data_IF_042138950805
#
_entry.id   IF_042138950805
#
_cell.length_a   1.000
_cell.length_b   1.000
_cell.length_c   1.000
_cell.angle_alpha   90.00
_cell.angle_beta   90.00
_cell.angle_gamma   90.00
#
_symmetry.space_group_name_H-M   'P 1'
#
loop_
_entity.id
_entity.type
_entity.pdbx_description
1 polymer ?
#
# COMPACT_ATOMS: atom_id res chain seq x y z
N UNK A 1 -12.65 -1.11 -18.16
CA UNK A 1 -12.35 -0.06 -17.10
C UNK A 1 -13.17 -0.67 -15.92
N UNK A 2 -12.71 -0.26 -14.82
CA UNK A 2 -13.52 -0.68 -13.41
C UNK A 2 -14.25 0.10 -12.96
N UNK A 3 -15.46 0.30 -12.19
CA UNK A 3 -16.06 1.32 -11.01
C UNK A 3 -16.66 1.00 -10.19
N UNK A 4 -16.38 1.42 -9.23
CA UNK A 4 -17.29 1.16 -7.97
C UNK A 4 -18.36 1.89 -7.87
N UNK A 5 -19.00 1.08 -7.10
CA UNK A 5 -20.81 1.25 -7.54
C UNK A 5 -21.01 1.14 -5.97
N UNK A 6 -22.02 2.21 -5.18
CA UNK A 6 -22.68 2.56 -3.75
C UNK A 6 -23.98 2.10 -4.09
N UNK A 7 -24.74 1.28 -3.71
CA UNK A 7 -26.36 1.41 -2.48
C UNK A 7 -26.21 2.38 -1.85
N UNK A 8 -27.17 3.55 -2.05
CA UNK A 8 -27.01 5.00 -0.75
C UNK A 8 -27.84 4.46 0.31
N UNK A 9 -28.97 3.13 -0.05
CA UNK A 9 -30.26 2.78 1.05
C UNK A 9 -29.72 1.64 1.94
N UNK A 10 -28.60 0.47 1.86
CA UNK A 10 -27.89 -0.32 2.65
C UNK A 10 -26.50 -0.37 2.54
N UNK A 11 -25.78 1.04 1.92
CA UNK A 11 -24.30 1.17 1.78
C UNK A 11 -23.54 0.00 1.28
N UNK A 12 -24.44 -0.54 0.78
CA UNK A 12 -23.41 -2.08 0.14
C UNK A 12 -22.54 -1.74 -1.43
N UNK A 13 -21.46 -1.97 -1.50
CA UNK A 13 -20.07 -1.63 -2.58
C UNK A 13 -19.90 -2.72 -3.18
N UNK A 14 -20.01 -2.57 -4.92
CA UNK A 14 -19.84 -3.30 -6.38
C UNK A 14 -18.75 -2.81 -6.73
N UNK A 15 -17.67 -4.17 -7.10
CA UNK A 15 -16.36 -2.88 -7.44
C UNK A 15 -16.83 -4.05 -8.74
N UNK A 16 -17.56 -3.34 -10.29
CA UNK A 16 -17.62 -3.89 -11.62
C UNK A 16 -16.47 -4.03 -12.17
N UNK A 17 -16.04 -5.31 -12.94
CA UNK A 17 -14.91 -5.43 -13.27
C UNK A 17 -15.45 -6.05 -14.96
N UNK A 18 -14.17 -6.41 -15.86
CA UNK A 18 -14.50 -7.10 -16.90
C UNK A 18 -14.76 -8.49 -17.11
N UNK A 19 -14.41 -8.65 -15.38
CA UNK A 19 -14.28 -10.25 -15.22
C UNK A 19 -16.10 -10.87 -14.69
N UNK A 20 -16.78 -9.65 -14.29
CA UNK A 20 -17.97 -10.31 -13.61
C UNK A 20 -19.05 -11.00 -14.84
N UNK A 21 -19.10 -10.94 -15.62
CA UNK A 21 -19.41 -11.61 -16.59
C UNK A 21 -18.61 -13.07 -17.09
N UNK A 22 -17.29 -13.63 -16.70
CA UNK A 22 -16.72 -14.75 -17.15
C UNK A 22 -17.20 -15.79 -16.61
N UNK A 23 -17.15 -16.96 -17.24
CA UNK A 23 -17.69 -18.10 -16.47
C UNK A 23 -16.86 -18.71 -15.53
N UNK A 24 -17.09 -19.04 -14.47
CA UNK A 24 -16.94 -20.37 -13.40
C UNK A 24 -16.24 -21.38 -13.93
N UNK A 25 -15.72 -22.08 -13.33
CA UNK A 25 -15.04 -23.57 -13.95
C UNK A 25 -14.62 -24.42 -12.45
N UNK A 26 -15.64 -25.43 -13.15
CA UNK A 26 -15.86 -26.99 -11.98
C UNK A 26 -15.36 -28.07 -12.11
N UNK A 27 -14.60 -28.52 -11.59
CA UNK A 27 -14.09 -30.14 -11.56
C UNK A 27 -15.29 -30.71 -11.41
N UNK A 28 -15.55 -31.66 -12.99
CA UNK A 28 -16.79 -32.86 -12.58
C UNK A 28 -15.70 -34.02 -12.56
N UNK A 29 -15.92 -34.51 -11.49
CA UNK A 29 -15.62 -35.64 -11.07
C UNK A 29 -15.47 -37.31 -11.97
N UNK A 30 -17.15 -36.56 -12.64
CA UNK A 30 -17.87 -37.99 -13.01
C UNK A 30 -17.92 -38.09 -14.48
N UNK A 31 -16.88 -37.10 -15.00
CA UNK A 31 -16.71 -36.99 -16.62
C UNK A 31 -14.94 -37.40 -17.05
N UNK A 32 -14.79 -37.95 -17.75
CA UNK A 32 -13.44 -38.30 -18.57
C UNK A 32 -12.64 -37.42 -18.25
N UNK A 33 -11.07 -37.41 -18.81
CA UNK A 33 -10.07 -36.26 -17.88
C UNK A 33 -9.73 -34.54 -18.59
N UNK A 34 -10.77 -34.55 -19.54
CA UNK A 34 -11.29 -32.98 -19.81
C UNK A 34 -12.24 -32.20 -19.52
N UNK A 35 -13.25 -32.77 -18.71
CA UNK A 35 -14.14 -32.36 -18.70
C UNK A 35 -14.13 -30.86 -17.34
N UNK A 36 -13.76 -29.71 -17.52
CA UNK A 36 -14.93 -28.41 -17.00
C UNK A 36 -16.16 -28.45 -17.46
N UNK A 37 -17.02 -28.23 -16.02
CA UNK A 37 -17.99 -27.49 -16.67
C UNK A 37 -18.17 -25.93 -16.28
N UNK A 38 -18.21 -25.38 -17.56
CA UNK A 38 -18.76 -23.86 -17.36
C UNK A 38 -19.66 -23.30 -16.62
N UNK A 39 -19.79 -22.57 -15.74
CA UNK A 39 -20.86 -21.99 -15.32
C UNK A 39 -21.26 -20.64 -15.47
N UNK A 40 -21.90 -20.19 -16.25
CA UNK A 40 -22.27 -18.39 -16.42
C UNK A 40 -22.82 -17.76 -15.58
N UNK A 41 -22.37 -16.85 -15.36
CA UNK A 41 -22.22 -15.69 -14.56
C UNK A 41 -22.11 -14.70 -14.37
N UNK A 42 -23.09 -13.44 -13.83
CA UNK A 42 -23.28 -12.48 -14.05
C UNK A 42 -23.49 -11.41 -12.70
N UNK A 43 -22.12 -11.47 -11.63
CA UNK A 43 -22.16 -11.02 -10.69
C UNK A 43 -22.63 -9.87 -10.56
N UNK A 44 -22.35 -9.05 -11.41
CA UNK A 44 -23.34 -7.39 -11.31
C UNK A 44 -24.81 -7.34 -11.57
N UNK A 45 -25.02 -7.94 -12.88
CA UNK A 45 -26.71 -8.50 -12.69
C UNK A 45 -27.21 -9.06 -11.24
N UNK A 46 -26.41 -9.57 -10.77
CA UNK A 46 -27.06 -10.24 -9.46
C UNK A 46 -27.21 -9.13 -8.22
N UNK A 47 -25.89 -8.48 -8.51
CA UNK A 47 -25.80 -7.33 -7.70
C UNK A 47 -27.25 -6.54 -7.73
N UNK A 48 -27.18 -5.95 -9.10
CA UNK A 48 -28.48 -5.43 -9.84
C UNK A 48 -29.90 -5.79 -9.18
N UNK A 49 -30.21 -6.94 -9.43
CA UNK A 49 -31.00 -7.80 -8.91
C UNK A 49 -31.09 -7.46 -7.57
N UNK A 50 -31.04 -7.39 -6.92
CA UNK A 50 -30.74 -7.51 -5.04
C UNK A 50 -31.18 -5.91 -4.49
N UNK A 51 -30.68 -5.29 -5.61
CA UNK A 51 -30.93 -3.74 -5.36
C UNK A 51 -31.97 -3.18 -6.27
N UNK A 52 -33.26 -4.08 -6.70
CA UNK A 52 -33.80 -3.12 -7.08
C UNK A 52 -34.70 -2.46 -6.28
N UNK A 53 -34.85 -1.33 -6.88
CA UNK A 53 -35.60 0.01 -5.92
C UNK A 53 -34.48 0.80 -4.79
N UNK A 54 -33.55 0.01 -5.22
CA UNK A 54 -32.58 1.25 -4.21
C UNK A 54 -31.85 2.41 -5.24
N UNK A 55 -31.35 3.14 -4.58
CA UNK A 55 -30.73 4.33 -5.29
C UNK A 55 -29.34 3.82 -5.13
N UNK A 56 -28.44 4.07 -6.39
CA UNK A 56 -27.30 3.42 -6.63
C UNK A 56 -26.58 4.56 -7.14
N UNK A 57 -25.11 4.77 -6.64
CA UNK A 57 -24.21 6.42 -7.21
C UNK A 57 -23.03 5.33 -7.86
N UNK A 58 -22.15 6.31 -8.47
CA UNK A 58 -20.95 6.13 -8.79
C UNK A 58 -20.03 6.71 -7.73
N UNK A 59 -18.94 6.12 -7.21
CA UNK A 59 -17.79 6.53 -6.83
C UNK A 59 -16.48 6.13 -7.69
N UNK A 60 -15.42 7.53 -7.70
CA UNK A 60 -14.42 7.45 -8.20
C UNK A 60 -13.48 7.63 -7.15
N UNK A 61 -12.61 6.44 -7.87
CA UNK A 61 -11.59 5.92 -6.35
C UNK A 61 -10.35 7.16 -6.26
N UNK A 62 -10.34 7.89 -5.40
CA UNK A 62 -9.44 8.34 -5.35
C UNK A 62 -7.99 8.40 -5.45
N UNK A 63 -7.11 8.45 -6.67
CA UNK A 63 -5.46 8.26 -6.50
C UNK A 63 -4.95 8.11 -5.23
N UNK A 64 -3.54 7.71 -5.37
CA UNK A 64 -2.69 8.19 -4.06
C UNK A 64 -3.39 7.64 -2.96
N UNK A 65 -4.61 7.45 -2.71
CA UNK A 65 -4.86 7.10 -1.33
C UNK A 65 -5.03 5.09 -0.72
N UNK A 66 -4.22 4.69 -1.36
CA UNK A 66 -4.62 3.21 -1.40
C UNK A 66 -3.67 2.76 -0.43
N UNK A 67 -3.76 2.04 1.03
CA UNK A 67 -3.03 1.82 2.03
C UNK A 67 -3.78 0.22 2.11
N UNK A 68 -2.41 -0.96 2.09
CA UNK A 68 -2.74 -2.23 3.20
C UNK A 68 -1.59 -2.83 3.92
N UNK A 69 -2.66 -3.51 5.00
CA UNK A 69 -2.02 -4.01 6.27
C UNK A 69 -0.95 -5.37 5.53
N UNK A 70 -0.73 -5.73 4.35
CA UNK A 70 0.21 -6.55 4.70
C UNK A 70 0.72 -6.48 3.00
N UNK A 71 2.06 -7.32 2.78
CA UNK A 71 2.71 -7.08 1.67
C UNK A 71 1.79 -7.13 -0.08
N UNK A 72 2.05 -6.32 -1.31
CA UNK A 72 1.29 -6.79 -2.11
C UNK A 72 1.36 -7.91 -2.80
N UNK A 73 2.35 -8.96 -2.32
CA UNK A 73 2.15 -10.50 -2.76
C UNK A 73 1.00 -11.15 -1.99
N UNK A 74 0.36 -10.90 -0.63
CA UNK A 74 -0.43 -11.19 0.20
C UNK A 74 -1.80 -11.25 -0.37
N UNK A 75 -2.09 -12.27 -0.87
CA UNK A 75 -3.90 -12.47 -1.77
C UNK A 75 -4.86 -12.30 -0.23
N UNK A 76 -4.81 -12.31 0.98
CA UNK A 76 -6.02 -12.12 1.97
C UNK A 76 -5.32 -11.34 2.66
N UNK A 77 -5.11 -9.99 1.92
CA UNK A 77 -4.99 -8.87 2.96
C UNK A 77 -5.79 -7.52 2.66
N UNK A 78 -6.00 -7.20 3.93
CA UNK A 78 -7.14 -6.32 3.47
C UNK A 78 -6.25 -5.04 3.55
N UNK A 79 -6.88 -4.28 2.35
CA UNK A 79 -6.23 -2.71 2.02
C UNK A 79 -7.76 -1.79 2.13
N UNK A 80 -7.18 -0.76 2.87
CA UNK A 80 -8.49 0.57 2.20
C UNK A 80 -7.83 1.77 1.01
N UNK A 81 -8.55 2.67 0.48
CA UNK A 81 -8.96 3.12 -0.13
C UNK A 81 -9.57 4.85 -0.04
N UNK A 82 -9.66 5.99 -0.44
CA UNK A 82 -10.35 6.25 -0.76
C UNK A 82 -11.24 6.85 -2.05
N UNK A 83 -13.09 7.21 -2.15
CA UNK A 83 -13.13 6.95 -3.49
C UNK A 83 -14.58 8.35 -2.84
N UNK A 84 -14.70 9.07 -3.85
CA UNK A 84 -15.61 9.76 -4.06
C UNK A 84 -16.98 10.11 -4.97
N UNK A 85 -18.07 10.78 -4.31
CA UNK A 85 -19.73 10.99 -5.70
C UNK A 85 -19.02 12.46 -5.86
N UNK A 86 -18.18 12.89 -6.32
CA UNK A 86 -17.76 14.59 -6.01
C UNK A 86 -18.88 15.80 -4.96
N UNK A 87 -18.92 14.85 -4.02
CA UNK A 87 -19.88 15.95 -2.94
C UNK A 87 -18.72 15.33 -1.65
N UNK A 88 -19.02 13.93 -1.73
CA UNK A 88 -18.32 13.20 -0.04
C UNK A 88 -17.26 12.50 -0.21
N UNK A 89 -16.34 11.98 0.39
CA UNK A 89 -15.17 11.29 0.85
C UNK A 89 -15.77 10.48 1.89
N UNK A 90 -15.49 8.83 1.04
CA UNK A 90 -15.61 7.85 1.60
C UNK A 90 -14.31 6.52 1.52
N UNK A 91 -14.25 6.27 3.06
CA UNK A 91 -13.30 4.95 3.40
C UNK A 91 -13.78 3.93 2.77
N UNK A 92 -13.04 3.35 2.03
CA UNK A 92 -14.01 1.86 1.35
C UNK A 92 -12.57 0.75 1.73
N UNK A 93 -12.65 -0.21 2.75
CA UNK A 93 -11.99 -1.60 2.90
C UNK A 93 -12.32 -2.72 1.85
N UNK A 94 -11.34 -2.87 1.68
CA UNK A 94 -11.39 -4.21 0.62
C UNK A 94 -10.40 -5.60 1.04
N UNK A 95 -11.52 -6.56 1.18
CA UNK A 95 -11.02 -7.67 1.75
C UNK A 95 -11.33 -9.37 1.60
N UNK A 96 -10.94 -10.16 1.75
CA UNK A 96 -11.61 -11.02 1.34
C UNK A 96 -10.80 -12.39 2.42
N UNK A 97 -11.93 -13.42 3.01
CA UNK A 97 -11.41 -14.47 3.84
C UNK A 97 -10.47 -15.60 3.43
N UNK A 98 -11.03 -16.02 2.20
CA UNK A 98 -10.01 -17.27 2.25
C UNK A 98 -9.97 -16.58 0.07
N UNK A 99 -9.09 -17.54 -0.52
CA UNK A 99 -8.12 -16.94 -1.38
C UNK A 99 -9.76 -17.82 -2.96
N UNK A 100 -10.62 -18.61 -2.59
CA UNK A 100 -11.36 -18.64 -3.26
C UNK A 100 -12.85 -18.13 -3.24
N UNK A 101 -12.94 -17.18 -2.48
CA UNK A 101 -14.11 -16.22 -2.24
C UNK A 101 -13.54 -15.23 -2.97
N UNK A 102 -14.69 -14.44 -3.84
CA UNK A 102 -14.53 -13.01 -4.20
C UNK A 102 -14.21 -11.97 -3.30
N UNK A 103 -13.63 -10.53 -3.65
CA UNK A 103 -13.04 -9.98 -2.87
C UNK A 103 -14.42 -8.81 -2.40
N UNK A 104 -14.44 -9.00 -1.08
CA UNK A 104 -15.72 -7.97 -0.74
C UNK A 104 -15.27 -6.06 -0.45
N UNK A 105 -15.90 -5.44 -0.66
CA UNK A 105 -16.18 -4.30 -0.18
C UNK A 105 -16.82 -3.56 0.80
N UNK A 106 -16.58 -2.87 1.89
CA UNK A 106 -17.36 -2.40 3.00
C UNK A 106 -16.67 -1.09 3.51
N UNK A 107 -17.68 0.00 3.30
CA UNK A 107 -17.92 1.33 3.99
C UNK A 107 -17.50 1.23 5.43
N UNK A 108 -16.36 2.10 5.84
CA UNK A 108 -16.10 2.26 6.70
C UNK A 108 -16.36 3.67 7.26
N UNK A 109 -17.02 4.21 8.52
CA UNK A 109 -17.10 5.37 8.92
C UNK A 109 -15.74 5.76 9.59
N UNK A 110 -15.32 7.31 8.98
CA UNK A 110 -14.88 8.49 9.41
C UNK A 110 -13.53 8.07 7.87
N UNK A 111 -12.33 8.77 8.86
CA UNK A 111 -11.37 8.25 7.39
C UNK A 111 -9.96 7.79 8.37
N UNK A 112 -9.13 7.52 7.65
CA UNK A 112 -7.76 6.28 7.79
C UNK A 112 -6.81 7.65 7.57
N UNK A 113 -5.34 7.48 8.57
CA UNK A 113 -4.18 7.71 8.46
C UNK A 113 -3.21 6.89 8.34
N UNK A 114 -2.15 7.76 8.04
CA UNK A 114 -0.90 6.92 8.65
C UNK A 114 0.02 7.31 9.49
N UNK A 115 0.19 6.15 10.56
CA UNK A 115 0.94 6.94 11.59
C UNK A 115 2.12 6.17 11.44
N UNK A 116 3.42 7.26 11.61
CA UNK A 116 5.14 6.88 11.73
C UNK A 116 4.84 5.57 12.82
N UNK A 117 5.08 3.97 12.48
CA UNK A 117 5.66 3.00 13.50
C UNK A 117 6.74 3.35 14.10
N UNK A 118 8.09 3.37 13.43
CA UNK A 118 9.06 3.33 13.43
C UNK A 118 9.99 3.80 12.36
N UNK A 119 10.89 4.37 12.81
CA UNK A 119 12.62 4.05 11.67
C UNK A 119 13.30 3.63 12.04
N UNK A 120 14.03 2.68 11.00
CA UNK A 120 15.39 1.58 11.29
C UNK A 120 16.17 2.03 9.82
N UNK A 121 17.53 1.63 10.37
CA UNK A 121 18.65 1.48 9.45
C UNK A 121 18.72 -0.16 8.97
N UNK A 122 19.24 -0.39 7.40
CA UNK A 122 19.17 -1.32 7.30
C UNK A 122 20.33 -2.10 7.37
N UNK A 123 20.89 -2.37 8.60
CA UNK A 123 21.82 -2.96 9.37
C UNK A 123 23.01 -3.64 8.80
N UNK A 124 22.46 -5.00 8.62
CA UNK A 124 22.77 -5.99 7.91
C UNK A 124 23.23 -5.97 6.85
N UNK A 125 22.32 -5.28 5.65
CA UNK A 125 22.86 -4.87 3.86
C UNK A 125 23.69 -3.81 4.55
N UNK A 126 24.02 -2.81 5.55
CA UNK A 126 25.06 -1.83 5.42
C UNK A 126 26.45 -2.43 6.00
N UNK A 127 26.77 -3.77 6.77
CA UNK A 127 27.42 -4.32 7.39
C UNK A 127 27.85 -5.25 6.12
N UNK A 128 27.27 -6.26 5.17
CA UNK A 128 27.40 -6.28 4.04
C UNK A 128 28.27 -5.87 3.04
N UNK A 129 28.00 -5.00 2.95
CA UNK A 129 28.48 -3.41 1.92
C UNK A 129 29.85 -2.92 2.70
N UNK A 130 30.05 -2.70 3.43
CA UNK A 130 30.97 -2.20 4.12
C UNK A 130 32.37 -3.78 4.14
N UNK A 131 32.09 -4.76 4.61
CA UNK A 131 32.77 -5.53 4.48
C UNK A 131 33.43 -5.99 3.13
N UNK A 132 32.07 -5.92 2.10
CA UNK A 132 32.55 -6.17 0.64
C UNK A 132 33.78 -4.95 0.03
N UNK A 133 33.49 -3.64 0.06
CA UNK A 133 33.98 -2.56 -0.27
C UNK A 133 35.28 -1.73 0.90
N UNK A 134 35.59 -1.93 1.59
CA UNK A 134 36.57 -1.79 2.74
C UNK A 134 37.90 -1.94 1.78
N UNK A 135 38.90 -1.07 1.50
CA UNK A 135 40.19 -1.72 1.43
C UNK A 135 41.21 -0.89 1.88
N UNK A 136 41.65 -0.80 3.29
CA UNK A 136 41.68 -2.18 4.23
C UNK A 136 40.81 -2.61 4.85
N UNK A 137 40.31 -4.06 5.13
CA UNK A 137 39.23 -4.42 5.37
C UNK A 137 39.15 -3.44 6.82
N UNK A 138 38.08 -3.58 7.41
CA UNK A 138 37.77 -2.97 8.34
C UNK A 138 36.97 -3.97 9.62
N UNK A 139 37.46 -4.49 11.13
CA UNK A 139 37.40 -4.80 11.88
C UNK A 139 35.88 -5.14 12.27
N UNK A 140 35.34 -6.21 12.78
CA UNK A 140 34.34 -6.32 13.11
C UNK A 140 33.86 -5.26 14.44
N UNK A 141 34.57 -4.91 15.26
CA UNK A 141 34.30 -3.62 15.81
C UNK A 141 34.19 -1.99 15.46
N UNK A 142 34.60 -1.68 14.47
CA UNK A 142 34.92 -0.47 13.82
C UNK A 142 33.50 -0.47 12.54
N UNK A 143 33.17 -1.95 12.20
CA UNK A 143 31.37 -2.08 11.56
C UNK A 143 30.91 -1.84 13.02
N UNK A 144 31.08 -2.42 13.67
CA UNK A 144 29.63 -2.28 14.93
C UNK A 144 29.54 -0.76 15.68
N UNK A 145 30.80 -0.47 15.69
CA UNK A 145 31.06 1.13 15.90
C UNK A 145 30.03 2.17 15.41
N UNK A 146 29.98 2.06 13.75
CA UNK A 146 29.46 2.66 12.35
C UNK A 146 28.00 2.49 12.93
N UNK A 147 27.52 1.53 12.58
CA UNK A 147 26.02 0.96 12.74
C UNK A 147 25.89 1.62 14.31
N UNK A 148 26.30 1.85 15.50
CA UNK A 148 26.07 2.19 16.70
C UNK A 148 25.52 3.72 16.34
N UNK A 149 26.85 4.13 15.72
CA UNK A 149 26.32 5.69 15.40
C UNK A 149 25.19 5.92 14.52
N UNK A 150 25.11 5.02 13.65
CA UNK A 150 23.89 5.33 12.69
C UNK A 150 22.89 5.30 13.31
N UNK A 151 22.18 4.28 14.27
CA UNK A 151 21.81 3.88 14.84
C UNK A 151 21.19 5.32 15.83
N UNK A 152 22.34 5.69 16.43
CA UNK A 152 22.09 6.99 17.24
C UNK A 152 21.68 8.32 16.67
N UNK A 153 22.11 8.33 15.45
CA UNK A 153 21.79 9.26 14.54
C UNK A 153 20.32 9.29 13.98
N UNK A 154 19.57 7.85 14.14
CA UNK A 154 18.11 7.75 13.53
C UNK A 154 17.09 8.15 14.48
N UNK A 155 17.69 8.27 15.92
CA UNK A 155 16.56 8.46 17.11
C UNK A 155 16.38 9.47 16.92
N UNK A 156 17.25 10.80 16.60
CA UNK A 156 17.01 12.19 16.24
C UNK A 156 16.54 12.59 15.11
N UNK A 157 16.53 11.63 13.88
CA UNK A 157 15.68 12.47 12.80
C UNK A 157 14.13 12.57 12.71
N UNK A 158 13.91 14.06 12.52
CA UNK A 158 12.61 13.77 12.02
C UNK A 158 12.53 13.60 10.60
N UNK A 159 11.51 12.49 10.23
CA UNK A 159 11.37 12.01 8.71
C UNK A 159 10.77 12.93 7.97
N UNK A 160 10.38 13.97 8.27
CA UNK A 160 9.58 15.17 7.32
C UNK A 160 10.95 15.92 7.21
N UNK A 161 11.93 15.80 7.62
CA UNK A 161 12.91 16.73 7.34
C UNK A 161 14.04 15.59 6.25
N UNK A 162 13.51 14.41 6.11
CA UNK A 162 14.32 13.98 4.80
C UNK A 162 13.52 13.40 3.65
N UNK A 163 14.32 13.01 2.84
CA UNK A 163 13.38 13.12 1.47
C UNK A 163 13.38 11.58 0.97
N UNK A 164 11.76 11.39 0.59
CA UNK A 164 11.57 10.31 -0.14
C UNK A 164 11.95 9.57 -1.22
N UNK A 165 12.52 8.59 -1.12
CA UNK A 165 13.18 7.92 -2.28
C UNK A 165 12.00 6.70 -3.25
N UNK A 166 12.12 7.01 -4.01
CA UNK A 166 11.31 5.23 -4.59
C UNK A 166 12.15 4.26 -5.00
N UNK A 167 11.84 3.76 -3.67
CA UNK A 167 12.44 2.26 -3.97
C UNK A 167 11.21 1.09 -4.02
N UNK A 168 11.92 0.14 -4.31
CA UNK A 168 10.59 -1.55 -4.45
C UNK A 168 10.41 -1.68 -3.48
N UNK A 169 9.74 -0.99 -2.52
CA UNK A 169 9.53 -1.97 -1.25
C UNK A 169 8.53 -2.77 -1.42
N UNK A 170 8.38 -3.74 -0.60
CA UNK A 170 7.91 -5.26 -0.69
C UNK A 170 6.58 -4.92 -0.19
N UNK A 171 7.03 -4.18 1.23
CA UNK A 171 5.46 -3.75 1.72
C UNK A 171 4.60 -2.46 1.42
N UNK A 172 3.49 -2.25 1.20
CA UNK A 172 2.96 -0.69 1.11
C UNK A 172 3.19 0.39 2.00
N UNK A 173 3.39 -0.36 3.42
CA UNK A 173 3.32 1.03 4.76
C UNK A 173 5.04 1.18 4.68
N UNK A 174 5.93 0.60 4.17
CA UNK A 174 7.41 0.63 4.15
C UNK A 174 7.73 1.43 3.26
N UNK A 175 8.70 2.76 3.38
CA UNK A 175 8.64 4.18 2.85
C UNK A 175 10.33 4.11 2.96
N UNK A 176 10.90 4.56 1.92
CA UNK A 176 12.86 4.63 2.10
C UNK A 176 12.82 6.47 1.69
N UNK A 177 13.75 6.65 2.69
CA UNK A 177 14.16 8.32 2.85
C UNK A 177 15.52 8.14 3.15
N UNK A 178 15.79 9.35 2.16
CA UNK A 178 17.37 9.84 2.40
C UNK A 178 17.45 10.74 3.40
N UNK A 179 18.87 10.73 3.95
CA UNK A 179 18.75 11.38 5.42
C UNK A 179 19.67 12.72 4.28
N UNK A 180 19.17 14.12 5.26
CA UNK A 180 19.53 15.39 4.71
C UNK A 180 21.23 15.57 4.85
N UNK A 181 21.66 16.51 4.25
CA UNK A 181 22.82 16.66 4.60
C UNK A 181 23.29 17.02 5.96
N UNK A 182 22.48 17.67 6.40
CA UNK A 182 22.63 18.00 7.87
C UNK A 182 23.15 17.19 9.43
N UNK A 183 22.49 16.27 8.78
CA UNK A 183 22.41 14.61 9.37
C UNK A 183 23.68 14.07 8.93
N UNK A 184 24.28 13.83 7.01
CA UNK A 184 25.14 13.24 6.78
C UNK A 184 26.39 13.76 6.64
N UNK A 185 26.45 15.56 7.30
CA UNK A 185 27.80 15.77 8.07
C UNK A 185 27.78 15.52 9.62
N UNK A 186 26.80 15.26 10.22
CA UNK A 186 26.80 15.26 11.71
C UNK A 186 27.61 13.79 11.85
N UNK A 187 27.17 12.72 10.88
CA UNK A 187 27.23 10.98 10.46
C UNK A 187 29.44 11.08 10.16
N UNK A 188 29.36 11.94 9.30
CA UNK A 188 31.10 12.13 8.80
C UNK A 188 31.89 12.59 9.68
N UNK A 189 31.42 14.00 10.07
CA UNK A 189 31.58 14.60 11.70
C UNK A 189 32.27 13.10 12.93
N UNK A 190 31.37 12.78 12.94
CA UNK A 190 31.37 11.57 13.89
C UNK A 190 31.79 9.87 14.01
N UNK A 191 32.34 9.97 12.28
CA UNK A 191 33.11 8.73 12.20
C UNK A 191 34.28 9.11 12.08
N UNK A 192 35.09 10.28 12.06
CA UNK A 192 36.15 11.03 12.52
C UNK A 192 36.89 10.20 13.78
N UNK A 193 36.37 9.86 14.58
CA UNK A 193 36.31 9.06 16.01
C UNK A 193 36.41 7.64 15.60
N UNK A 194 35.99 6.91 14.62
CA UNK A 194 35.67 5.41 14.52
C UNK A 194 37.10 5.22 13.55
N UNK A 195 37.02 5.96 12.29
CA UNK A 195 38.36 5.99 11.59
C UNK A 195 39.24 6.98 11.14
N UNK A 196 40.34 6.56 11.32
CA UNK A 196 41.63 7.66 10.89
C UNK A 196 42.17 7.01 9.42
N UNK A 197 42.91 8.05 8.80
CA UNK A 197 43.45 8.86 7.67
C UNK A 197 42.66 7.66 6.50
N UNK A 198 43.25 6.72 5.88
CA UNK A 198 42.56 6.54 4.15
C UNK A 198 41.00 5.84 4.84
N UNK A 199 41.45 5.08 5.99
CA UNK A 199 40.04 4.46 6.50
C UNK A 199 38.86 5.41 6.61
N UNK A 200 39.20 6.39 6.78
CA UNK A 200 37.75 7.75 7.34
C UNK A 200 38.16 7.83 5.61
N UNK A 201 38.70 8.47 4.81
CA UNK A 201 38.20 8.62 3.26
C UNK A 201 37.42 7.45 2.58
N UNK A 202 38.10 6.57 2.72
CA UNK A 202 37.19 5.23 2.31
C UNK A 202 35.82 5.05 2.91
N UNK A 203 35.79 5.53 4.28
CA UNK A 203 34.13 5.48 4.88
C UNK A 203 33.45 6.67 4.43
N UNK A 204 33.85 8.06 3.91
CA UNK A 204 33.47 9.26 3.49
C UNK A 204 33.10 8.69 1.92
N UNK A 205 33.68 8.20 1.65
CA UNK A 205 33.61 8.12 0.07
C UNK A 205 32.31 6.66 -0.12
N UNK A 206 32.38 5.89 0.95
CA UNK A 206 31.25 4.93 1.04
C UNK A 206 29.89 5.90 1.55
N UNK A 207 29.76 6.53 1.93
CA UNK A 207 28.69 7.43 2.67
C UNK A 207 28.35 8.26 1.62
N UNK A 208 29.11 8.71 0.72
CA UNK A 208 28.61 9.71 -0.66
C UNK A 208 28.22 8.88 -1.63
N UNK A 209 29.00 7.28 -1.64
CA UNK A 209 28.17 6.71 -3.02
C UNK A 209 26.53 6.05 -2.34
N UNK A 210 26.46 5.81 -1.66
CA UNK A 210 25.43 4.85 -1.12
C UNK A 210 24.40 5.68 -0.48
N UNK A 211 24.34 7.28 -0.01
CA UNK A 211 23.54 8.23 0.61
C UNK A 211 22.09 7.78 0.17
N UNK A 212 21.70 7.84 -1.39
CA UNK A 212 20.95 8.06 -1.97
C UNK A 212 20.55 6.71 -2.55
N UNK A 213 20.61 5.29 -2.33
CA UNK A 213 20.64 4.16 -2.70
C UNK A 213 20.42 3.23 -1.48
N UNK A 214 19.84 1.80 -1.44
CA UNK A 214 19.20 0.43 -0.67
C UNK A 214 19.84 0.48 0.41
N UNK A 215 21.63 1.07 0.59
CA UNK A 215 22.43 0.76 1.41
C UNK A 215 21.98 1.43 2.42
N UNK A 216 22.08 3.12 2.78
CA UNK A 216 22.04 3.95 3.52
C UNK A 216 20.99 4.37 4.07
N UNK A 217 19.92 4.19 2.80
CA UNK A 217 18.56 4.60 2.80
C UNK A 217 17.44 4.33 4.32
N UNK A 218 16.96 5.01 5.16
CA UNK A 218 16.05 4.85 6.59
C UNK A 218 15.03 4.00 6.15
N UNK A 219 14.63 3.11 6.49
CA UNK A 219 13.20 2.50 6.33
C UNK A 219 12.03 2.88 7.31
N UNK A 220 11.17 3.37 6.95
CA UNK A 220 10.18 3.95 8.07
C UNK A 220 8.97 3.61 7.66
N UNK A 221 8.68 2.66 8.59
CA UNK A 221 7.32 1.90 8.77
C UNK A 221 6.07 2.58 9.22
N UNK A 222 4.85 2.39 8.54
CA UNK A 222 4.35 3.10 8.84
C UNK A 222 2.52 1.98 9.67
N UNK A 223 1.90 2.61 10.10
CA UNK A 223 0.65 2.05 10.82
C UNK A 223 -0.63 2.24 10.21
N UNK A 224 -1.62 1.78 9.61
CA UNK A 224 -2.97 2.72 9.33
C UNK A 224 -3.74 2.83 10.54
N UNK A 225 -4.37 3.70 10.58
CA UNK A 225 -5.09 4.51 11.64
C UNK A 225 -6.64 4.65 11.30
N UNK A 226 -7.48 4.06 12.22
CA UNK A 226 -8.32 4.62 11.71
C UNK A 226 -9.16 5.64 12.31
N UNK A 227 -9.87 6.28 12.15
CA UNK A 227 -10.81 7.32 12.80
C UNK A 227 -12.05 6.98 12.31
N UNK A 228 -13.03 7.12 13.86
CA UNK A 228 -14.44 6.89 13.51
C UNK A 228 -14.93 8.16 13.80
N UNK A 229 -15.75 8.58 13.06
CA UNK A 229 -16.72 9.47 12.64
C UNK A 229 -18.44 8.98 12.99
N UNK A 230 -19.77 9.55 13.90
CA UNK A 230 -20.39 9.00 14.53
C UNK A 230 -21.68 8.70 12.75
N UNK A 231 -22.06 7.60 12.56
CA UNK A 231 -22.93 7.68 11.52
C UNK A 231 -23.82 8.81 11.71
N UNK A 232 -23.78 9.67 10.83
CA UNK A 232 -25.24 10.56 10.88
C UNK A 232 -26.23 9.66 9.98
N UNK A 233 -27.55 10.07 10.73
CA UNK A 233 -28.51 9.62 10.24
C UNK A 233 -29.23 10.30 8.51
N UNK A 234 -29.01 9.72 8.10
CA UNK A 234 -29.41 10.15 6.74
C UNK A 234 -31.09 10.48 6.62
N UNK A 235 -31.17 12.11 6.32
CA UNK A 235 -32.66 12.28 5.92
C UNK A 235 -32.34 11.87 3.97
N UNK A 236 -33.36 11.43 3.80
CA UNK A 236 -34.26 11.03 2.14
C UNK A 236 -34.24 12.33 1.92
N UNK A 237 -33.42 12.47 0.62
CA UNK A 237 -33.75 13.58 -0.59
C UNK A 237 -34.43 12.70 -1.77
N UNK A 238 -35.11 13.80 -2.58
CA UNK A 238 -36.03 12.94 -3.10
C UNK A 238 -34.98 12.52 -5.21
N UNK A 239 -35.26 11.75 -5.84
CA UNK A 239 -34.94 11.06 -6.52
C UNK A 239 -34.75 11.50 -8.02
N UNK A 240 -34.12 11.77 -8.87
CA UNK A 240 -33.99 11.45 -10.25
C UNK A 240 -33.57 10.36 -10.91
N UNK A 241 -34.81 9.87 -11.95
CA UNK A 241 -34.68 8.44 -12.65
C UNK A 241 -33.40 8.73 -13.72
N UNK A 242 -32.18 7.54 -13.56
CA UNK A 242 -31.45 7.35 -14.51
C UNK A 242 -32.11 6.86 -15.94
N UNK A 243 -32.15 7.48 -17.23
CA UNK A 243 -32.90 6.94 -18.09
C UNK A 243 -32.07 6.20 -19.02
N UNK A 244 -32.60 4.70 -19.34
CA UNK A 244 -32.20 3.52 -19.57
C UNK A 244 -32.22 4.11 -21.43
N UNK A 245 -31.06 3.26 -21.93
CA UNK A 245 -31.18 3.62 -23.01
C UNK A 245 -31.02 2.42 -23.81
N UNK A 246 -31.98 2.63 -25.03
CA UNK A 246 -32.59 1.57 -25.63
C UNK A 246 -31.44 1.04 -26.91
N UNK A 247 -31.14 -0.22 -26.57
CA UNK A 247 -30.49 -0.73 -27.98
C UNK A 247 -31.60 -1.08 -28.88
N UNK A 248 -31.03 -0.48 -29.81
CA UNK A 248 -31.62 -0.76 -31.45
C UNK A 248 -31.02 -1.85 -31.80
N UNK A 249 -32.31 -2.98 -31.90
CA UNK A 249 -32.12 -3.83 -32.98
C UNK A 249 -31.81 -3.72 -34.42
N UNK A 250 -30.96 -4.23 -35.19
CA UNK A 250 -31.32 -3.85 -36.77
C UNK A 250 -31.08 -5.21 -37.49
N UNK A 251 -32.27 -5.45 -38.26
CA UNK A 251 -32.83 -6.52 -39.13
C UNK A 251 -31.68 -7.05 -40.17
#
# INVERSE_FOLDING_TARGET
MNQLIRCKNCDDLFMKTPFDQLPEYEWDPHHTPENFRSLARDDFQDFLNHHQGHQLEHLKIIEDSFASEKPYSEPLKTSFFKATNGKEIFVIKKFREKIDEPLKYQLVSGDFSLKLAGIEIQAEEISRQLKKEMIPPLSQTQIDAFLKLYHHLVKTINIQECTRVQDEASHPLEVYYAINEVHLMYLLRNCHHIFKGEQYLAIEAFIYRHKDDGVLLLKASFNIHLTETAKKKKVASPSLPLKKEKIIEKK
#
